data_IF_420294015782
#
_entry.id   IF_420294015782
#
_cell.length_a   1.000
_cell.length_b   1.000
_cell.length_c   1.000
_cell.angle_alpha   90.00
_cell.angle_beta   90.00
_cell.angle_gamma   90.00
#
_symmetry.space_group_name_H-M   'P 1'
#
loop_
_entity.id
_entity.type
_entity.pdbx_description
1 polymer ?
#
# COMPACT_ATOMS: atom_id res chain seq x y z
N UNK A 1 14.63 25.60 -29.43
CA UNK A 1 14.80 24.51 -28.61
C UNK A 1 15.41 25.52 -27.37
N UNK A 2 14.45 25.93 -26.64
CA UNK A 2 15.15 27.43 -25.39
C UNK A 2 14.91 26.47 -23.91
N UNK A 3 15.60 25.62 -23.51
CA UNK A 3 15.09 25.04 -21.78
C UNK A 3 16.39 24.26 -21.31
N UNK A 4 16.57 25.82 -19.86
CA UNK A 4 17.70 25.08 -19.12
C UNK A 4 17.44 24.10 -18.37
N UNK A 5 18.32 22.80 -18.49
CA UNK A 5 18.37 21.81 -17.66
C UNK A 5 17.63 21.91 -16.26
N UNK A 6 16.80 21.27 -16.46
CA UNK A 6 15.69 21.57 -14.96
C UNK A 6 16.41 19.54 -14.29
N UNK A 7 16.62 19.45 -13.01
CA UNK A 7 16.50 18.59 -11.64
C UNK A 7 15.15 18.26 -12.17
N UNK A 8 14.74 16.83 -12.90
CA UNK A 8 13.84 15.87 -12.20
C UNK A 8 13.63 15.06 -10.97
N UNK A 9 13.58 14.86 -9.82
CA UNK A 9 13.30 14.50 -8.52
C UNK A 9 12.19 12.83 -8.67
N UNK A 10 12.48 11.45 -8.96
CA UNK A 10 12.03 10.46 -9.22
C UNK A 10 12.34 9.79 -8.09
N UNK A 11 11.49 9.67 -7.52
CA UNK A 11 11.13 8.51 -6.62
C UNK A 11 11.83 7.20 -6.63
N UNK A 12 12.32 6.14 -5.89
CA UNK A 12 12.19 4.82 -6.07
C UNK A 12 10.77 4.66 -6.09
N UNK A 13 9.69 4.88 -4.73
CA UNK A 13 8.23 4.01 -5.08
C UNK A 13 7.41 5.39 -5.33
N UNK A 14 6.41 4.66 -5.87
CA UNK A 14 5.49 6.32 -6.24
C UNK A 14 4.58 6.27 -5.14
N UNK A 15 4.93 7.60 -4.80
CA UNK A 15 4.17 8.10 -3.10
C UNK A 15 2.50 8.06 -3.18
N UNK A 16 1.97 8.03 -4.28
CA UNK A 16 0.22 7.86 -4.01
C UNK A 16 0.46 6.56 -3.83
N UNK A 17 0.92 5.70 -4.46
CA UNK A 17 0.59 3.82 -3.78
C UNK A 17 1.31 4.06 -2.59
N UNK A 18 2.47 4.47 -1.80
CA UNK A 18 2.79 4.60 -0.48
C UNK A 18 1.99 4.91 0.34
N UNK A 19 0.92 6.01 -0.14
CA UNK A 19 0.31 7.09 0.75
C UNK A 19 -0.84 5.87 1.03
N UNK A 20 -1.69 5.31 -0.48
CA UNK A 20 -2.61 4.35 0.17
C UNK A 20 -2.31 3.33 1.00
N UNK A 21 -1.04 2.77 0.71
CA UNK A 21 -0.86 1.78 1.91
C UNK A 21 -0.79 2.11 3.01
N UNK A 22 -0.26 3.00 3.62
CA UNK A 22 -0.33 3.98 4.66
C UNK A 22 -1.59 4.16 5.63
N UNK A 23 -2.55 4.40 4.72
CA UNK A 23 -3.85 5.04 4.68
C UNK A 23 -4.18 3.89 5.25
N UNK A 24 -4.83 2.49 4.43
CA UNK A 24 -4.96 1.37 4.60
C UNK A 24 -4.56 0.94 5.94
N UNK A 25 -3.20 0.80 5.91
CA UNK A 25 -2.67 0.22 7.66
C UNK A 25 -3.04 0.89 8.72
N UNK A 26 -3.41 2.25 8.39
CA UNK A 26 -3.69 3.16 9.95
C UNK A 26 -5.55 2.51 9.58
N UNK A 27 -6.13 3.21 8.48
CA UNK A 27 -7.59 2.66 8.33
C UNK A 27 -8.36 0.90 8.68
N UNK A 28 -7.58 0.21 8.49
CA UNK A 28 -7.68 -1.20 8.97
C UNK A 28 -6.97 -1.87 9.89
N UNK A 29 -5.91 -1.37 10.92
CA UNK A 29 -5.25 -1.77 11.81
C UNK A 29 -6.67 -2.22 13.01
N UNK A 30 -5.71 -3.17 13.77
CA UNK A 30 -6.08 -3.87 14.94
C UNK A 30 -5.70 -2.68 16.18
N UNK A 31 -6.71 -2.24 16.75
CA UNK A 31 -5.98 -1.11 17.88
C UNK A 31 -6.15 -1.62 18.71
N UNK A 32 -6.26 -2.79 18.82
CA UNK A 32 -6.63 -3.32 20.30
C UNK A 32 -4.97 -4.32 20.66
N UNK A 33 -4.66 -4.27 19.31
CA UNK A 33 -3.08 -4.62 19.96
C UNK A 33 -2.29 -3.86 20.01
N UNK A 34 -1.16 -3.95 21.21
CA UNK A 34 -0.34 -2.84 21.75
C UNK A 34 1.13 -2.68 20.73
N UNK A 35 0.73 -3.10 19.51
CA UNK A 35 1.94 -2.83 18.64
C UNK A 35 2.17 -1.75 17.05
N UNK A 36 3.08 -0.98 16.83
CA UNK A 36 3.05 -0.06 16.15
C UNK A 36 2.56 -0.57 14.75
N UNK A 37 2.27 0.51 13.86
CA UNK A 37 2.13 0.50 12.36
C UNK A 37 4.02 0.85 11.85
N UNK A 38 4.43 -0.16 11.35
CA UNK A 38 5.62 -0.51 11.16
C UNK A 38 6.18 0.15 9.27
N UNK A 39 7.11 1.01 9.04
CA UNK A 39 7.50 1.34 7.97
C UNK A 39 8.81 0.87 7.93
N UNK A 40 9.08 -0.31 6.84
CA UNK A 40 10.53 -0.58 6.99
C UNK A 40 11.57 -0.43 5.21
N UNK A 41 12.36 0.53 5.76
CA UNK A 41 12.84 0.16 4.25
C UNK A 41 14.09 -0.54 4.16
N UNK A 42 14.36 -1.30 3.13
CA UNK A 42 15.51 -2.30 2.72
C UNK A 42 16.18 -1.77 1.80
N UNK A 43 17.50 -2.19 1.16
CA UNK A 43 17.97 -2.21 0.04
C UNK A 43 17.00 -2.30 -1.57
N UNK A 44 16.42 -2.88 -1.13
CA UNK A 44 15.58 -3.81 -1.76
C UNK A 44 14.18 -3.69 -2.25
N UNK A 45 13.43 -3.31 -1.06
CA UNK A 45 12.24 -3.52 -0.72
C UNK A 45 11.50 -2.44 0.35
N UNK A 46 10.21 -1.65 0.53
CA UNK A 46 9.74 -1.07 1.57
C UNK A 46 8.70 -1.78 2.04
N UNK A 47 8.36 -1.83 3.42
CA UNK A 47 7.59 -2.74 4.05
C UNK A 47 6.46 -1.70 4.68
N UNK A 48 5.59 -1.79 4.44
CA UNK A 48 4.21 -1.17 5.42
C UNK A 48 3.90 -2.02 6.05
N UNK A 49 3.91 -2.41 7.15
CA UNK A 49 3.29 -3.20 8.14
C UNK A 49 1.98 -2.62 9.47
N UNK A 50 1.03 -3.46 9.66
CA UNK A 50 0.06 -3.27 10.61
C UNK A 50 -0.54 -4.34 11.41
N UNK A 51 -0.68 -3.95 12.72
CA UNK A 51 -1.16 -5.16 12.99
C UNK A 51 -2.84 -5.92 12.88
N UNK A 52 -2.90 -6.90 13.35
CA UNK A 52 -4.23 -7.28 13.15
C UNK A 52 -3.97 -7.90 11.10
N UNK A 53 -4.95 -9.07 11.04
CA UNK A 53 -5.37 -9.59 9.82
C UNK A 53 -6.52 -9.17 8.85
N UNK A 54 -6.59 -9.82 7.86
CA UNK A 54 -7.62 -9.44 7.08
C UNK A 54 -8.96 -9.31 8.04
N UNK A 55 -9.76 -8.55 7.89
CA UNK A 55 -11.54 -8.80 7.90
C UNK A 55 -12.01 -10.26 7.55
N UNK A 56 -12.83 -10.65 8.46
CA UNK A 56 -13.08 -12.11 8.83
C UNK A 56 -14.42 -12.07 7.53
N UNK A 57 -13.81 -13.39 6.79
CA UNK A 57 -15.01 -14.06 5.43
C UNK A 57 -13.71 -12.95 4.65
N UNK A 58 -12.78 -11.96 4.42
CA UNK A 58 -11.96 -12.18 3.05
C UNK A 58 -10.40 -12.47 2.79
N UNK A 59 -10.40 -13.59 2.20
CA UNK A 59 -9.26 -13.84 2.09
C UNK A 59 -8.14 -13.19 1.40
N UNK A 60 -6.56 -13.79 1.07
CA UNK A 60 -5.54 -12.77 0.56
C UNK A 60 -6.37 -12.69 -1.46
N UNK A 61 -6.75 -14.29 -1.69
CA UNK A 61 -6.91 -14.04 -3.24
C UNK A 61 -7.77 -12.99 -3.70
N UNK A 62 -8.88 -12.51 -2.79
CA UNK A 62 -10.13 -11.89 -3.00
C UNK A 62 -9.97 -10.33 -2.83
N UNK A 63 -8.41 -10.00 -2.26
CA UNK A 63 -7.70 -9.06 -2.68
C UNK A 63 -7.38 -8.25 -4.07
N UNK A 64 -7.66 -9.14 -4.98
CA UNK A 64 -6.99 -9.23 -6.42
C UNK A 64 -7.93 -8.99 -7.60
N UNK A 65 -9.20 -9.34 -6.49
CA UNK A 65 -10.31 -8.93 -7.06
C UNK A 65 -11.50 -7.67 -7.14
N UNK A 66 -12.49 -7.42 -7.25
CA UNK A 66 -13.55 -6.48 -6.86
C UNK A 66 -14.05 -7.00 -5.66
N UNK A 67 -13.79 -6.18 -4.40
CA UNK A 67 -14.23 -6.54 -3.17
C UNK A 67 -15.14 -5.27 -2.72
N UNK A 68 -15.73 -5.45 -1.61
CA UNK A 68 -16.06 -4.31 -0.59
C UNK A 68 -15.30 -4.10 0.21
N UNK A 69 -14.61 -2.92 0.62
CA UNK A 69 -13.40 -2.82 1.47
C UNK A 69 -14.58 -2.17 2.78
N UNK A 70 -14.10 -3.28 3.83
CA UNK A 70 -14.82 -3.56 5.33
C UNK A 70 -13.99 -3.01 6.13
N UNK A 71 -13.72 -1.55 6.93
CA UNK A 71 -12.91 -0.64 7.38
C UNK A 71 -13.19 -1.52 8.50
N UNK A 72 -12.50 -1.67 9.57
CA UNK A 72 -12.28 -1.81 10.79
C UNK A 72 -12.38 -0.82 11.96
N UNK A 73 -11.73 0.66 11.27
CA UNK A 73 -12.20 1.95 11.59
C UNK A 73 -12.90 3.01 10.99
N UNK A 74 -13.98 2.99 11.39
CA UNK A 74 -14.75 3.60 10.42
C UNK A 74 -14.45 5.16 10.60
N UNK A 75 -14.52 5.39 11.76
CA UNK A 75 -14.31 6.71 12.23
C UNK A 75 -12.75 7.42 11.75
N UNK A 76 -11.45 7.03 11.50
CA UNK A 76 -10.58 7.21 11.09
C UNK A 76 -10.59 6.85 9.91
N UNK A 77 -11.37 6.33 8.95
CA UNK A 77 -11.88 6.02 7.37
C UNK A 77 -12.36 7.52 6.73
N UNK A 78 -13.35 7.93 7.80
CA UNK A 78 -14.31 9.38 7.29
C UNK A 78 -13.20 10.23 7.47
N UNK A 79 -12.83 10.26 8.89
CA UNK A 79 -11.71 12.25 8.79
C UNK A 79 -10.98 11.91 7.15
N UNK A 80 -10.21 10.50 7.17
CA UNK A 80 -9.49 10.32 5.57
C UNK A 80 -10.47 10.65 4.61
N UNK A 81 -11.85 10.52 4.36
CA UNK A 81 -12.25 10.77 3.28
C UNK A 81 -13.24 11.94 3.01
N UNK A 82 -13.31 12.98 4.39
CA UNK A 82 -13.37 14.74 4.66
C UNK A 82 -11.83 15.22 4.37
N UNK A 83 -10.46 15.03 4.61
CA UNK A 83 -9.62 15.32 3.96
C UNK A 83 -9.56 14.91 2.80
N UNK A 84 -10.20 14.20 1.34
CA UNK A 84 -10.22 13.86 0.24
C UNK A 84 -8.86 13.02 -0.31
N UNK A 85 -8.82 12.15 1.13
CA UNK A 85 -7.08 11.46 0.89
C UNK A 85 -7.67 10.20 0.56
N UNK A 86 -8.91 9.65 0.57
CA UNK A 86 -9.81 8.28 0.23
C UNK A 86 -11.17 8.66 -0.38
N UNK A 87 -11.35 8.18 -1.46
CA UNK A 87 -12.17 8.94 -2.55
C UNK A 87 -13.24 8.00 -3.03
N UNK A 88 -12.39 6.62 -2.59
CA UNK A 88 -13.57 5.41 -3.08
C UNK A 88 -13.16 4.22 -1.96
N UNK A 89 -14.35 3.56 -1.62
CA UNK A 89 -13.71 2.30 -0.96
C UNK A 89 -13.78 1.06 -1.64
N UNK A 90 -12.66 0.51 -1.32
CA UNK A 90 -12.33 -1.05 -1.84
C UNK A 90 -11.98 -0.76 -3.66
N UNK A 91 -11.45 0.62 -4.11
CA UNK A 91 -10.60 0.71 -4.81
C UNK A 91 -8.97 0.65 -4.75
N UNK A 92 -8.37 0.87 -3.02
CA UNK A 92 -7.30 0.93 -2.84
C UNK A 92 -6.30 0.29 -3.14
N UNK A 93 -6.70 -0.82 -3.52
CA UNK A 93 -5.52 -2.02 -3.83
C UNK A 93 -5.17 -1.79 -4.89
N UNK A 94 -6.35 -1.81 -5.76
CA UNK A 94 -6.27 -1.38 -7.64
C UNK A 94 -5.11 -0.78 -8.02
N UNK A 95 -5.78 0.94 -7.62
CA UNK A 95 -5.23 2.20 -7.28
C UNK A 95 -3.78 1.87 -7.19
N UNK A 96 -3.02 1.22 -5.62
CA UNK A 96 -1.92 1.11 -5.66
C UNK A 96 -0.98 -0.06 -6.47
N UNK A 97 -1.61 -1.05 -7.21
CA UNK A 97 -1.12 -2.02 -8.42
C UNK A 97 -0.67 -1.05 -9.85
N UNK A 98 -1.78 -0.22 -9.94
CA UNK A 98 -1.76 0.43 -11.05
C UNK A 98 -1.21 1.75 -11.12
N UNK A 99 -0.72 2.24 -9.81
CA UNK A 99 0.42 3.42 -9.53
C UNK A 99 1.81 2.68 -9.76
N UNK A 100 1.71 1.59 -9.19
CA UNK A 100 3.02 0.76 -9.28
C UNK A 100 3.94 0.63 -10.61
N UNK A 101 2.46 -0.28 -11.44
CA UNK A 101 2.42 -0.55 -12.88
C UNK A 101 3.27 0.08 -13.55
N UNK A 102 2.50 1.42 -13.00
CA UNK A 102 2.45 3.16 -14.39
C UNK A 102 3.87 3.50 -13.89
N UNK A 103 4.39 3.55 -12.71
CA UNK A 103 5.98 3.76 -12.44
C UNK A 103 7.00 2.65 -13.13
N UNK A 104 6.86 1.52 -13.61
CA UNK A 104 7.77 0.61 -14.20
C UNK A 104 8.18 -0.19 -12.94
N UNK A 105 8.17 -0.33 -11.42
CA UNK A 105 8.11 -1.08 -10.38
C UNK A 105 7.02 -2.14 -10.31
N UNK A 106 7.72 -3.16 -9.92
CA UNK A 106 6.38 -3.88 -9.48
C UNK A 106 5.27 -4.09 -8.84
N UNK A 107 4.04 -4.49 -9.15
CA UNK A 107 2.85 -4.26 -8.44
C UNK A 107 3.44 -4.53 -6.67
N UNK A 108 2.74 -4.12 -5.92
CA UNK A 108 3.44 -4.69 -4.33
C UNK A 108 2.45 -5.89 -4.03
N UNK A 109 2.86 -6.42 -3.23
CA UNK A 109 3.00 -7.79 -2.33
C UNK A 109 2.13 -7.80 -1.50
N UNK A 110 0.98 -8.18 -1.34
CA UNK A 110 -0.11 -8.49 -0.11
C UNK A 110 0.35 -9.59 0.84
N UNK A 111 0.55 -10.06 1.84
CA UNK A 111 0.43 -11.01 2.82
C UNK A 111 0.29 -10.74 4.59
N UNK A 112 -0.24 -11.69 4.91
CA UNK A 112 -0.47 -12.26 6.10
C UNK A 112 0.73 -12.49 7.28
N UNK A 113 0.86 -11.66 8.11
CA UNK A 113 2.55 -12.49 8.65
C UNK A 113 2.65 -11.42 10.12
N UNK A 114 2.02 -12.17 11.32
CA UNK A 114 1.46 -12.00 12.47
C UNK A 114 0.68 -10.44 12.71
N UNK A 115 0.04 -10.26 11.33
CA UNK A 115 -1.07 -8.63 11.29
C UNK A 115 -0.46 -8.71 9.42
N UNK A 116 -0.90 -7.35 9.25
CA UNK A 116 -1.08 -7.26 7.38
C UNK A 116 0.25 -6.31 6.91
N UNK A 117 0.56 -7.16 5.91
CA UNK A 117 2.02 -6.47 5.14
C UNK A 117 1.82 -6.12 4.09
N UNK A 118 2.62 -4.94 3.25
CA UNK A 118 2.21 -4.46 1.79
C UNK A 118 3.49 -4.35 1.74
N UNK A 119 4.34 -5.43 0.39
CA UNK A 119 5.78 -5.03 0.43
C UNK A 119 5.68 -4.39 -0.89
N UNK A 120 6.67 -3.67 -1.40
CA UNK A 120 6.81 -2.31 -2.33
C UNK A 120 8.29 -3.18 -2.83
N UNK A 121 8.51 -3.34 -3.90
CA UNK A 121 9.93 -3.75 -4.46
C UNK A 121 10.48 -2.49 -5.48
N UNK A 122 11.59 -2.53 -5.43
CA UNK A 122 12.54 -1.28 -6.14
C UNK A 122 12.51 -1.36 -7.66
N UNK A 123 12.38 -3.47 -7.92
CA UNK A 123 12.79 -3.30 -9.57
C UNK A 123 12.25 -4.48 -9.96
N UNK A 124 11.80 -5.21 -11.36
CA UNK A 124 11.65 -6.49 -11.32
C UNK A 124 12.68 -7.28 -11.47
N UNK A 125 13.77 -7.00 -11.29
CA UNK A 125 15.19 -7.78 -10.99
C UNK A 125 15.61 -8.46 -9.73
N UNK A 126 15.05 -7.94 -8.56
CA UNK A 126 14.99 -8.47 -7.37
C UNK A 126 14.98 -10.35 -7.39
N UNK A 127 16.52 -10.95 -7.14
CA UNK A 127 16.31 -12.39 -6.76
C UNK A 127 15.19 -13.10 -7.16
N UNK A 128 14.53 -12.67 -6.15
CA UNK A 128 13.00 -13.55 -6.15
C UNK A 128 11.91 -13.25 -7.19
N UNK A 129 11.70 -11.69 -8.19
CA UNK A 129 11.06 -12.23 -9.84
C UNK A 129 11.95 -12.61 -10.40
N UNK A 130 13.24 -13.20 -10.55
CA UNK A 130 14.49 -13.53 -11.32
C UNK A 130 13.98 -15.96 -11.64
N UNK A 131 13.38 -16.01 -10.57
CA UNK A 131 12.97 -17.43 -10.52
C UNK A 131 11.89 -17.59 -11.17
#
# INVERSE_FOLDING_TARGET
>A
MTGRPAREQIWDYPLEALREALINAVCHRDYTIPSNTDVRIYDDRLIVWSPGGLPFGITMEDLYKPHSSVLRNKGIGGIFYDMGWIEQWGSGIDKMRNTCTKAGIPEPQFEEYQGFRVIFRKDVYTEEYLR
#
